data_IF_476937769585
#
_entry.id   IF_476937769585
#
_cell.length_a   1.000
_cell.length_b   1.000
_cell.length_c   1.000
_cell.angle_alpha   90.00
_cell.angle_beta   90.00
_cell.angle_gamma   90.00
#
_symmetry.space_group_name_H-M   'P 1'
#
loop_
_entity.id
_entity.type
_entity.pdbx_description
1 polymer ?
#
# COMPACT_ATOMS: atom_id res chain seq x y z
N UNK A 1 17.91 -31.69 6.85
CA UNK A 1 18.53 -31.74 5.11
C UNK A 1 17.16 -30.32 4.64
N UNK A 2 16.76 -29.67 5.27
CA UNK A 2 15.50 -29.01 5.01
C UNK A 2 16.27 -27.33 4.67
N UNK A 3 16.78 -26.83 5.37
CA UNK A 3 17.16 -25.46 5.31
C UNK A 3 17.60 -25.07 3.56
N UNK A 4 18.55 -25.79 3.00
CA UNK A 4 18.78 -25.48 1.57
C UNK A 4 17.86 -25.34 0.45
N UNK A 5 16.65 -26.24 0.41
CA UNK A 5 15.47 -25.97 -0.39
C UNK A 5 14.52 -25.28 -0.32
N UNK A 6 14.26 -24.74 1.51
CA UNK A 6 13.88 -23.56 1.65
C UNK A 6 14.21 -22.04 1.14
N UNK A 7 15.18 -22.20 1.24
CA UNK A 7 15.56 -20.73 0.94
C UNK A 7 15.77 -20.40 -0.87
N UNK A 8 15.97 -21.85 -1.06
CA UNK A 8 15.71 -21.78 -3.15
C UNK A 8 14.38 -21.24 -3.75
N UNK A 9 13.32 -21.54 -2.08
CA UNK A 9 12.21 -21.64 -2.98
C UNK A 9 12.15 -20.24 -2.72
N UNK A 10 12.25 -19.68 -1.40
CA UNK A 10 11.60 -18.32 -0.59
C UNK A 10 12.32 -17.11 -1.87
N UNK A 11 13.98 -17.38 -2.35
CA UNK A 11 14.70 -16.59 -3.48
C UNK A 11 13.73 -16.65 -4.65
N UNK A 12 13.36 -17.79 -5.07
CA UNK A 12 12.72 -17.98 -6.63
C UNK A 12 11.31 -17.50 -6.46
N UNK A 13 10.15 -17.16 -5.20
CA UNK A 13 9.07 -16.63 -5.36
C UNK A 13 9.64 -15.09 -5.48
N UNK A 14 10.49 -14.19 -4.58
CA UNK A 14 11.01 -12.81 -4.98
C UNK A 14 11.22 -12.52 -6.23
N UNK A 15 12.11 -13.88 -6.90
CA UNK A 15 12.57 -13.51 -8.38
C UNK A 15 11.27 -12.99 -9.52
N UNK A 16 10.52 -13.94 -9.02
CA UNK A 16 9.42 -14.07 -9.70
C UNK A 16 7.90 -12.70 -9.70
N UNK A 17 7.94 -12.30 -8.04
CA UNK A 17 7.27 -11.01 -8.11
C UNK A 17 7.73 -10.13 -8.53
N UNK A 18 9.03 -9.90 -9.01
CA UNK A 18 9.89 -8.70 -8.96
C UNK A 18 9.67 -8.85 -10.66
N UNK A 19 9.70 -9.90 -11.78
CA UNK A 19 9.84 -10.32 -12.79
C UNK A 19 8.17 -10.00 -13.44
N UNK A 20 7.13 -10.59 -12.61
CA UNK A 20 5.87 -9.94 -13.19
C UNK A 20 5.57 -8.67 -12.77
N UNK A 21 6.23 -7.76 -11.59
CA UNK A 21 6.71 -6.08 -11.61
C UNK A 21 6.80 -5.54 -12.59
N UNK A 22 7.84 -6.18 -13.09
CA UNK A 22 9.03 -5.59 -14.49
C UNK A 22 8.23 -5.60 -15.69
N UNK A 23 7.64 -7.16 -16.13
CA UNK A 23 6.46 -7.32 -16.83
C UNK A 23 5.38 -6.40 -17.27
N UNK A 24 4.63 -6.49 -16.41
CA UNK A 24 3.44 -5.06 -15.40
C UNK A 24 3.73 -3.92 -16.48
N UNK A 25 4.91 -3.07 -15.61
CA UNK A 25 5.37 -1.79 -15.91
C UNK A 25 5.64 -1.34 -17.25
N UNK A 26 6.09 -2.35 -18.19
CA UNK A 26 6.73 -2.47 -19.88
C UNK A 26 5.49 -2.45 -20.55
N UNK A 27 4.29 -3.15 -20.39
CA UNK A 27 3.51 -3.33 -20.63
C UNK A 27 2.47 -1.80 -20.67
N UNK A 28 2.10 -1.16 -19.35
CA UNK A 28 1.87 -0.17 -19.24
C UNK A 28 2.25 1.05 -20.40
N UNK A 29 3.68 1.27 -20.38
CA UNK A 29 4.42 2.08 -21.32
C UNK A 29 3.96 2.55 -22.47
N UNK A 30 3.18 1.32 -23.25
CA UNK A 30 3.05 0.91 -24.83
C UNK A 30 1.86 1.41 -25.01
N UNK A 31 0.84 1.53 -24.50
CA UNK A 31 -0.78 1.93 -24.79
C UNK A 31 -1.15 3.80 -24.52
N UNK A 32 0.02 4.56 -24.80
CA UNK A 32 -0.58 5.59 -26.02
C UNK A 32 -1.92 6.68 -25.53
N UNK A 33 -1.36 7.81 -25.17
CA UNK A 33 -1.94 9.27 -25.29
C UNK A 33 -2.92 10.49 -24.79
N UNK A 34 -4.14 9.32 -25.46
CA UNK A 34 -5.05 10.31 -24.69
C UNK A 34 -6.14 9.08 -23.80
N UNK A 35 -6.33 7.63 -23.89
CA UNK A 35 -6.34 7.15 -22.99
C UNK A 35 -5.76 6.85 -21.82
N UNK A 36 -4.35 7.57 -21.80
CA UNK A 36 -3.79 7.78 -20.67
C UNK A 36 -4.08 8.45 -19.74
N UNK A 37 -4.63 9.63 -19.71
CA UNK A 37 -5.59 10.34 -18.39
C UNK A 37 -6.56 9.38 -17.54
N UNK A 38 -7.21 8.60 -18.42
CA UNK A 38 -8.16 8.22 -17.89
C UNK A 38 -7.87 6.31 -16.91
N UNK A 39 -7.07 5.98 -17.62
CA UNK A 39 -5.97 4.76 -16.93
C UNK A 39 -4.98 5.55 -15.88
N UNK A 40 -4.59 6.61 -16.34
CA UNK A 40 -3.47 7.12 -14.34
C UNK A 40 -4.83 7.51 -13.57
N UNK A 41 -6.06 7.87 -14.04
CA UNK A 41 -7.16 7.88 -13.16
C UNK A 41 -7.43 7.11 -12.23
N UNK A 42 -7.58 5.62 -12.98
CA UNK A 42 -7.72 4.17 -12.15
C UNK A 42 -6.80 3.65 -11.90
N UNK A 43 -5.42 4.30 -12.11
CA UNK A 43 -4.30 3.40 -11.14
C UNK A 43 -4.05 4.28 -10.06
N UNK A 44 -4.41 5.67 -9.73
CA UNK A 44 -4.27 6.62 -8.50
C UNK A 44 -5.31 6.17 -7.75
N UNK A 45 -6.43 5.84 -8.13
CA UNK A 45 -7.83 5.51 -7.74
C UNK A 45 -7.68 4.04 -7.08
N UNK A 46 -6.91 3.33 -7.74
CA UNK A 46 -6.62 1.69 -7.29
C UNK A 46 -5.51 1.72 -6.09
N UNK A 47 -4.48 2.54 -6.45
CA UNK A 47 -3.43 3.00 -5.60
C UNK A 47 -4.15 3.40 -4.21
N UNK A 48 -5.11 4.22 -4.28
CA UNK A 48 -5.41 4.80 -3.22
C UNK A 48 -6.56 3.87 -2.16
N UNK A 49 -7.00 3.12 -2.91
CA UNK A 49 -8.07 1.99 -2.23
C UNK A 49 -7.02 1.06 -1.63
N UNK A 50 -5.85 0.58 -2.24
CA UNK A 50 -4.78 -0.15 -1.87
C UNK A 50 -4.46 0.00 -0.58
N UNK A 51 -3.77 1.54 -0.32
CA UNK A 51 -3.68 2.08 0.75
C UNK A 51 -4.63 1.82 2.05
N UNK A 52 -5.89 2.40 1.69
CA UNK A 52 -7.06 1.96 2.60
C UNK A 52 -6.95 0.67 2.89
N UNK A 53 -6.60 -0.04 2.35
CA UNK A 53 -6.73 -1.43 2.50
C UNK A 53 -5.69 -2.12 3.24
N UNK A 54 -4.01 -1.80 2.91
CA UNK A 54 -3.10 -2.32 3.84
C UNK A 54 -3.11 -1.28 5.15
N UNK A 55 -3.63 -0.11 5.32
CA UNK A 55 -3.81 0.62 6.48
C UNK A 55 -4.93 -0.08 7.18
N UNK A 56 -5.96 -0.88 6.81
CA UNK A 56 -7.10 -1.85 7.61
C UNK A 56 -6.14 -3.50 8.04
N UNK A 57 -4.97 -3.66 6.95
CA UNK A 57 -4.66 -5.20 7.32
C UNK A 57 -3.91 -4.63 8.23
N UNK A 58 -2.99 -3.74 8.37
CA UNK A 58 -1.52 -3.31 9.34
C UNK A 58 -2.64 -3.38 10.84
N UNK A 59 -3.75 -2.71 11.02
CA UNK A 59 -4.80 -2.91 12.50
C UNK A 59 -4.58 -4.16 12.52
N UNK A 60 -5.54 -5.19 11.53
CA UNK A 60 -5.49 -6.61 12.02
C UNK A 60 -4.31 -7.35 11.93
N UNK A 61 -3.45 -7.33 11.63
CA UNK A 61 -2.06 -8.04 11.77
C UNK A 61 -1.39 -7.75 13.28
N UNK A 62 -1.87 -6.19 13.53
CA UNK A 62 -1.15 -5.79 14.97
C UNK A 62 -1.83 -6.89 15.92
N UNK A 63 -3.32 -6.64 15.87
CA UNK A 63 -3.58 -6.74 17.07
C UNK A 63 -4.03 -8.68 17.09
N UNK A 64 -4.02 -9.35 15.61
CA UNK A 64 -3.77 -11.02 15.74
C UNK A 64 -2.38 -10.92 16.64
N UNK A 65 -1.51 -10.25 16.38
CA UNK A 65 0.28 -11.07 16.60
C UNK A 65 0.23 -10.20 18.35
N UNK A 66 -0.45 -9.30 18.89
CA UNK A 66 -0.31 -8.63 19.82
C UNK A 66 0.53 -7.69 20.20
N UNK A 67 0.85 -6.94 18.87
CA UNK A 67 2.76 -6.42 18.80
C UNK A 67 1.97 -4.87 18.50
N UNK A 68 2.96 -3.80 18.37
CA UNK A 68 2.69 -2.22 19.09
C UNK A 68 1.83 -2.00 17.48
N UNK A 69 0.97 -1.96 17.58
CA UNK A 69 -0.32 -1.11 16.76
C UNK A 69 0.08 0.29 16.29
N UNK A 70 0.56 1.29 16.99
CA UNK A 70 1.15 2.48 16.92
C UNK A 70 2.22 2.67 16.34
N UNK A 71 3.77 1.49 17.01
CA UNK A 71 4.52 1.48 15.84
C UNK A 71 4.64 1.25 14.63
N UNK A 72 3.89 -0.14 14.70
CA UNK A 72 3.42 -0.50 12.90
C UNK A 72 2.84 0.26 12.20
N UNK A 73 1.91 1.37 12.58
CA UNK A 73 1.07 2.06 11.85
C UNK A 73 2.20 3.18 11.53
N UNK A 74 3.01 3.56 12.34
CA UNK A 74 4.18 5.07 12.12
C UNK A 74 4.92 4.43 11.32
N UNK A 75 5.80 2.94 11.23
CA UNK A 75 6.30 2.50 10.21
C UNK A 75 5.90 2.83 9.15
N UNK A 76 4.53 1.94 8.66
CA UNK A 76 3.70 2.23 7.35
C UNK A 76 3.51 2.98 6.79
N UNK A 77 3.33 4.27 7.42
CA UNK A 77 3.13 5.54 7.22
C UNK A 77 4.26 6.56 6.96
N UNK A 78 5.21 6.39 7.35
CA UNK A 78 6.63 6.79 7.18
C UNK A 78 7.65 5.54 6.05
N UNK A 79 6.86 4.73 5.78
CA UNK A 79 7.14 4.15 4.30
C UNK A 79 6.72 4.15 3.09
N UNK A 80 5.29 4.23 3.33
CA UNK A 80 4.21 4.58 2.25
C UNK A 80 4.67 6.21 1.48
N UNK A 81 4.39 6.84 2.22
CA UNK A 81 4.59 8.18 2.20
C UNK A 81 6.02 8.48 1.23
N UNK A 82 6.58 7.82 1.87
CA UNK A 82 8.53 8.03 1.13
C UNK A 82 8.06 7.19 -0.06
N UNK A 83 7.91 5.72 -0.50
CA UNK A 83 7.91 5.41 -1.61
C UNK A 83 6.87 6.28 -2.44
N UNK A 84 5.60 6.88 -1.95
CA UNK A 84 4.81 8.02 -2.92
C UNK A 84 6.01 9.35 -3.59
N UNK A 85 6.50 9.26 -2.66
CA UNK A 85 7.36 10.42 -3.20
C UNK A 85 8.42 10.12 -3.98
N UNK A 86 9.11 9.52 -4.39
CA UNK A 86 9.29 7.93 -5.01
C UNK A 86 9.21 8.40 -6.64
N UNK A 87 7.77 7.91 -6.91
CA UNK A 87 7.00 7.71 -7.67
C UNK A 87 6.31 9.54 -8.16
N UNK A 88 7.08 10.41 -7.58
CA UNK A 88 6.78 11.64 -7.55
C UNK A 88 4.70 11.85 -7.08
N UNK A 89 4.32 11.29 -6.71
CA UNK A 89 3.01 11.36 -5.96
C UNK A 89 3.33 12.05 -3.93
N UNK A 90 2.11 12.62 -3.77
CA UNK A 90 1.90 13.10 -2.82
C UNK A 90 1.07 12.52 -1.52
N UNK A 91 1.40 11.48 -0.43
CA UNK A 91 0.44 10.73 0.24
C UNK A 91 1.27 11.66 1.42
N UNK A 92 0.03 11.70 1.98
CA UNK A 92 -0.63 12.40 3.48
C UNK A 92 -1.32 11.40 3.39
N UNK A 93 -0.86 10.31 5.10
CA UNK A 93 -1.60 9.56 6.00
C UNK A 93 -1.55 10.02 7.22
N UNK A 94 -2.88 10.27 8.29
CA UNK A 94 -2.22 10.82 9.44
C UNK A 94 -3.50 9.35 9.96
N UNK A 95 -3.46 8.96 11.32
CA UNK A 95 -4.38 8.66 11.97
C UNK A 95 -4.10 8.26 13.44
N UNK A 96 -5.20 8.51 13.86
CA UNK A 96 -5.82 8.17 15.71
C UNK A 96 -6.25 6.75 15.90
N UNK A 97 -5.65 6.35 17.21
CA UNK A 97 -5.78 5.36 17.94
C UNK A 97 -6.77 5.79 19.01
N UNK A 98 -7.85 4.66 19.31
CA UNK A 98 -8.86 4.92 20.26
C UNK A 98 -9.41 4.14 20.91
N UNK A 99 -9.37 3.23 21.90
CA UNK A 99 -9.76 1.63 22.53
C UNK A 99 -9.73 1.02 21.31
N UNK A 100 -8.87 0.82 20.47
CA UNK A 100 -8.39 -0.56 19.58
C UNK A 100 -9.27 -0.09 18.53
N UNK A 101 -10.36 0.81 18.09
CA UNK A 101 -10.34 1.60 16.79
C UNK A 101 -9.25 2.27 16.20
N UNK A 102 -9.17 2.56 14.79
CA UNK A 102 -8.08 3.79 14.44
C UNK A 102 -9.10 4.62 13.22
N UNK A 103 -9.03 5.67 13.56
CA UNK A 103 -9.68 6.85 12.53
C UNK A 103 -8.48 6.69 11.48
N UNK A 104 -8.72 7.06 10.45
CA UNK A 104 -7.39 7.16 9.25
C UNK A 104 -8.18 8.26 8.26
N UNK A 105 -7.16 9.53 8.16
CA UNK A 105 -7.21 10.75 7.09
C UNK A 105 -6.26 10.23 5.96
N UNK A 106 -6.56 10.02 5.07
CA UNK A 106 -5.27 9.75 3.61
C UNK A 106 -5.87 10.60 2.56
N UNK A 107 -4.81 11.71 1.77
CA UNK A 107 -4.95 12.00 1.13
C UNK A 107 -3.40 11.47 0.03
N UNK A 108 -3.87 11.60 -1.46
CA UNK A 108 -3.26 11.02 -2.16
C UNK A 108 -3.05 12.31 -3.56
N UNK A 109 -2.39 13.02 -3.75
CA UNK A 109 -1.85 13.90 -4.65
C UNK A 109 -1.19 13.28 -5.81
N UNK A 110 -1.52 13.29 -7.10
CA UNK A 110 -0.61 12.98 -8.39
C UNK A 110 -0.89 13.76 -9.07
N UNK A 111 -0.28 14.27 -10.29
CA UNK A 111 0.27 15.15 -11.76
C UNK A 111 -1.25 15.72 -12.14
N UNK A 112 -2.31 15.30 -11.90
CA UNK A 112 -3.80 15.14 -12.27
C UNK A 112 -4.82 15.26 -11.60
N UNK A 113 -4.22 14.34 -10.25
CA UNK A 113 -5.37 14.08 -9.37
C UNK A 113 -5.25 14.61 -7.83
N UNK A 114 -6.30 14.86 -6.87
CA UNK A 114 -6.14 14.52 -5.65
C UNK A 114 -7.48 13.87 -5.08
N UNK A 115 -6.89 12.23 -4.20
CA UNK A 115 -8.21 11.84 -3.75
C UNK A 115 -7.88 11.82 -1.97
N UNK A 116 -9.06 12.13 -1.55
CA UNK A 116 -9.01 12.53 0.02
C UNK A 116 -9.95 11.19 0.28
N UNK A 117 -9.46 10.42 1.95
CA UNK A 117 -11.01 9.81 2.06
C UNK A 117 -10.63 10.04 3.72
N UNK A 118 -11.49 9.66 4.75
CA UNK A 118 -11.31 9.46 6.13
C UNK A 118 -12.65 8.89 6.47
N UNK A 119 -11.84 7.82 7.31
CA UNK A 119 -12.91 6.54 7.29
C UNK A 119 -12.12 5.64 9.19
N UNK A 120 -13.51 5.14 9.72
CA UNK A 120 -13.04 4.30 11.32
C UNK A 120 -13.02 2.51 10.78
N UNK A 121 -11.92 2.35 11.01
CA UNK A 121 -11.70 0.82 11.07
C UNK A 121 -11.68 0.57 12.60
N UNK A 122 -12.50 -0.72 12.58
CA UNK A 122 -12.78 -1.64 13.90
C UNK A 122 -12.49 -2.72 13.28
N UNK A 123 -11.31 -3.60 13.90
CA UNK A 123 -10.60 -4.84 13.53
C UNK A 123 -12.09 -6.19 14.27
N UNK A 124 -12.70 -6.84 13.31
CA UNK A 124 -13.70 -8.05 13.67
C UNK A 124 -13.08 -9.06 14.29
N UNK A 125 -11.39 -8.94 14.47
CA UNK A 125 -10.23 -10.10 14.79
C UNK A 125 -10.05 -9.60 16.12
N UNK A 126 -10.60 -9.73 17.45
CA UNK A 126 -10.08 -9.88 18.66
C UNK A 126 -10.43 -11.17 19.49
#
# INVERSE_FOLDING_TARGET
MNNRAQFFIVSAVVIAICLVYIFWYAVEMKMAGESTLYYQDMETYQLFENLKQECKDIVDLSLEENSNLSENLEKFKVFAEKSMRQLNHRLKLDYIILNNNVFFEISLETSGISLKDEFWYNSSKR
#
